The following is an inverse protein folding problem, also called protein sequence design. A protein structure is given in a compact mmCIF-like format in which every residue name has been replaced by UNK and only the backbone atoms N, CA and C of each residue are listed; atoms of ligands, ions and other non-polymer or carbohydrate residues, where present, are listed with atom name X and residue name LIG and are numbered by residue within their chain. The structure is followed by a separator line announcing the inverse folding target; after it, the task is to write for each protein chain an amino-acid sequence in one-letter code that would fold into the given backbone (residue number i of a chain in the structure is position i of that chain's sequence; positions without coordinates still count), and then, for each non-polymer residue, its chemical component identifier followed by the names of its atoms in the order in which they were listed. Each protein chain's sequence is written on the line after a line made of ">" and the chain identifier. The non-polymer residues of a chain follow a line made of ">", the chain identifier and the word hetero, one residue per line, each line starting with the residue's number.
data_IF_907422932388
#
_entry.id   IF_907422932388
#
_cell.length_a   1.000
_cell.length_b   1.000
_cell.length_c   1.000
_cell.angle_alpha   90.00
_cell.angle_beta   90.00
_cell.angle_gamma   90.00
#
_symmetry.space_group_name_H-M   'P 1'
#
loop_
_entity.id
_entity.type
_entity.pdbx_description
1 polymer ?
#
# COMPACT_ATOMS: atom_id res chain seq x y z
N UNK A 1 -76.37 27.04 29.56
CA UNK A 1 -75.38 25.70 29.64
C UNK A 1 -74.05 26.30 29.14
N UNK A 2 -73.18 25.50 29.28
CA UNK A 2 -71.57 26.07 29.08
C UNK A 2 -70.98 27.46 29.11
N UNK A 3 -70.41 27.38 30.60
CA UNK A 3 -69.16 26.91 31.09
C UNK A 3 -67.77 26.87 30.25
N UNK A 4 -67.26 28.22 30.47
CA UNK A 4 -65.44 28.25 29.59
C UNK A 4 -64.90 27.94 30.63
N UNK A 5 -64.10 27.61 30.06
CA UNK A 5 -62.22 26.87 30.70
C UNK A 5 -61.72 27.70 30.19
N UNK A 6 -60.59 28.30 30.65
CA UNK A 6 -59.51 28.69 30.44
C UNK A 6 -57.80 28.33 30.29
N UNK A 7 -57.25 27.50 29.27
CA UNK A 7 -55.89 27.10 29.46
C UNK A 7 -54.94 28.08 29.55
N UNK A 8 -53.99 27.95 30.12
CA UNK A 8 -52.68 28.59 30.55
C UNK A 8 -51.73 27.94 29.53
N UNK A 9 -50.88 28.67 29.15
CA UNK A 9 -49.74 28.72 28.07
C UNK A 9 -48.30 28.68 28.88
N UNK A 10 -47.39 28.35 29.49
CA UNK A 10 -46.37 28.46 30.39
C UNK A 10 -45.44 28.93 29.68
N UNK A 11 -44.75 30.00 30.21
CA UNK A 11 -43.43 30.91 29.67
C UNK A 11 -42.34 29.92 29.94
N UNK A 12 -41.00 29.57 29.25
CA UNK A 12 -39.91 29.52 29.64
C UNK A 12 -39.14 30.28 29.44
N UNK A 13 -38.27 31.33 30.56
CA UNK A 13 -37.53 31.91 30.23
C UNK A 13 -36.14 31.30 29.87
N UNK A 14 -35.12 31.70 28.84
CA UNK A 14 -33.97 31.30 28.87
C UNK A 14 -32.88 32.53 28.73
N UNK A 15 -32.24 32.72 29.90
CA UNK A 15 -30.68 33.68 29.76
C UNK A 15 -29.77 32.89 28.91
N UNK A 16 -29.27 34.08 27.75
CA UNK A 16 -27.93 34.12 27.32
C UNK A 16 -26.92 34.41 28.34
N UNK A 17 -26.34 33.21 29.04
CA UNK A 17 -24.60 33.89 29.15
C UNK A 17 -23.54 32.74 28.54
N UNK A 18 -22.87 33.63 27.89
CA UNK A 18 -21.69 33.08 26.82
C UNK A 18 -20.54 32.13 27.82
N UNK A 19 -20.09 31.49 27.39
CA UNK A 19 -19.23 30.50 27.60
C UNK A 19 -18.33 30.32 26.05
N UNK A 20 -16.62 30.44 25.88
CA UNK A 20 -15.75 30.28 25.93
C UNK A 20 -15.37 29.09 24.60
N UNK A 21 -14.99 29.05 23.49
CA UNK A 21 -14.72 28.12 22.59
C UNK A 21 -13.48 27.55 22.90
N UNK A 22 -13.31 26.83 24.06
CA UNK A 22 -12.48 25.30 23.78
C UNK A 22 -12.68 24.39 24.28
N UNK A 23 -13.18 23.42 23.54
CA UNK A 23 -13.47 21.52 23.37
C UNK A 23 -13.62 21.20 22.30
N UNK A 24 -13.23 20.81 21.00
CA UNK A 24 -13.87 19.87 20.27
C UNK A 24 -14.36 18.43 21.26
N UNK A 25 -15.28 17.83 21.28
CA UNK A 25 -15.68 16.56 21.64
C UNK A 25 -17.33 16.37 20.39
N UNK A 26 -16.42 14.95 20.04
CA UNK A 26 -16.88 14.27 19.08
C UNK A 26 -18.67 14.57 19.35
N UNK A 27 -19.35 14.41 17.73
CA UNK A 27 -20.37 14.20 17.49
C UNK A 27 -20.52 12.72 17.26
N UNK A 28 -21.22 12.01 17.66
CA UNK A 28 -21.55 10.92 17.74
C UNK A 28 -22.65 10.65 16.63
N UNK A 29 -22.66 10.44 15.59
CA UNK A 29 -23.90 9.75 14.40
C UNK A 29 -23.97 8.27 14.37
N UNK A 30 -24.90 7.67 15.24
CA UNK A 30 -25.62 6.17 14.55
C UNK A 30 -26.31 6.35 13.48
N UNK A 31 -25.50 5.77 12.59
CA UNK A 31 -26.19 5.11 11.39
C UNK A 31 -24.83 3.55 11.19
N UNK A 32 -25.56 2.56 11.75
CA UNK A 32 -25.66 0.89 10.94
C UNK A 32 -24.17 0.44 11.22
N UNK A 33 -24.01 -0.56 11.71
CA UNK A 33 -22.80 -1.39 12.08
C UNK A 33 -22.28 -2.15 11.44
N UNK A 34 -21.05 -1.95 10.42
CA UNK A 34 -20.24 -2.88 10.44
C UNK A 34 -18.79 -2.81 11.35
N UNK A 35 -18.55 -4.07 12.19
CA UNK A 35 -17.51 -4.07 13.03
C UNK A 35 -16.75 -4.45 12.59
N UNK A 36 -15.40 -3.49 12.16
CA UNK A 36 -14.26 -4.02 12.03
C UNK A 36 -13.10 -3.33 13.18
N UNK A 37 -12.73 -4.45 13.84
CA UNK A 37 -12.13 -4.18 15.14
C UNK A 37 -10.30 -3.68 15.06
N UNK A 38 -9.90 -2.15 15.55
CA UNK A 38 -8.76 -1.36 14.70
C UNK A 38 -8.40 -1.23 15.95
N UNK A 39 -7.43 -2.45 16.49
CA UNK A 39 -6.49 -1.85 17.35
C UNK A 39 -5.20 -1.18 16.61
N UNK A 40 -4.58 -0.07 16.99
CA UNK A 40 -3.32 0.59 16.96
C UNK A 40 -2.54 0.80 17.98
N UNK A 41 -1.67 0.38 18.07
CA UNK A 41 -0.16 0.18 18.85
C UNK A 41 0.56 1.61 18.79
N UNK A 42 0.16 2.83 19.29
CA UNK A 42 1.19 3.97 19.26
C UNK A 42 2.57 3.85 19.27
N UNK A 43 3.16 4.59 18.47
CA UNK A 43 4.79 4.73 18.29
C UNK A 43 5.00 6.16 19.03
N UNK A 44 5.92 5.45 20.74
CA UNK A 44 6.23 6.66 21.03
C UNK A 44 8.10 6.70 21.25
N UNK A 45 8.67 7.83 20.56
CA UNK A 45 10.14 8.06 20.13
C UNK A 45 10.96 8.31 21.41
N UNK A 46 11.77 8.05 21.84
CA UNK A 46 12.68 8.02 22.89
C UNK A 46 14.16 7.97 22.95
N UNK A 47 14.95 8.49 23.00
CA UNK A 47 16.89 8.42 22.70
C UNK A 47 17.63 7.87 24.35
N UNK A 48 18.54 7.72 23.83
CA UNK A 48 19.20 6.57 24.59
C UNK A 48 19.60 6.74 25.78
N UNK A 49 19.55 5.99 26.70
CA UNK A 49 20.54 6.24 28.47
C UNK A 49 20.51 4.82 28.93
N UNK A 50 21.78 4.67 29.81
CA UNK A 50 22.24 3.55 30.08
C UNK A 50 21.64 2.79 31.30
N UNK A 51 22.58 1.81 31.62
CA UNK A 51 22.11 0.88 32.60
C UNK A 51 20.97 -0.56 32.80
N UNK A 52 21.92 -1.57 32.59
CA UNK A 52 21.75 -2.96 33.27
C UNK A 52 20.25 -3.15 33.88
N UNK A 53 19.32 -3.76 34.07
CA UNK A 53 19.10 -5.12 34.46
C UNK A 53 18.84 -6.21 33.94
N UNK A 54 18.78 -6.91 34.21
CA UNK A 54 18.64 -8.52 33.71
C UNK A 54 16.98 -9.43 34.23
N UNK A 55 16.39 -9.32 32.92
CA UNK A 55 15.16 -10.36 33.45
C UNK A 55 14.82 -11.17 32.94
N UNK A 56 14.86 -12.33 32.64
CA UNK A 56 14.77 -13.57 31.67
C UNK A 56 12.80 -13.94 32.48
N UNK A 57 12.34 -14.11 31.26
CA UNK A 57 11.17 -14.72 31.43
C UNK A 57 11.25 -15.63 29.76
N UNK A 58 11.31 -16.70 29.88
CA UNK A 58 10.99 -18.09 28.90
C UNK A 58 9.55 -17.98 28.79
N UNK A 59 9.68 -18.37 27.57
CA UNK A 59 8.12 -18.79 26.60
C UNK A 59 8.27 -19.81 25.32
N UNK A 60 7.83 -20.55 25.05
CA UNK A 60 8.17 -21.92 24.29
C UNK A 60 7.58 -22.08 23.15
N UNK A 61 8.18 -21.74 22.39
CA UNK A 61 7.15 -22.12 20.56
C UNK A 61 7.32 -23.94 20.66
N UNK A 62 5.74 -24.05 20.56
CA UNK A 62 5.52 -25.82 19.81
C UNK A 62 4.71 -25.42 18.70
N UNK A 63 5.91 -25.61 18.04
CA UNK A 63 5.43 -25.84 16.21
C UNK A 63 4.74 -27.24 16.04
N UNK A 64 3.75 -27.25 15.52
CA UNK A 64 2.44 -27.88 15.15
C UNK A 64 2.54 -28.64 13.29
N UNK A 65 3.53 -29.61 12.92
CA UNK A 65 3.32 -29.48 11.37
C UNK A 65 2.50 -31.42 11.46
N UNK A 66 1.61 -30.82 10.30
CA UNK A 66 0.51 -31.84 9.69
C UNK A 66 1.12 -33.08 8.97
N UNK A 67 1.54 -34.39 8.69
CA UNK A 67 2.12 -34.69 7.15
C UNK A 67 1.08 -35.08 6.14
N UNK A 68 2.14 -34.88 4.89
CA UNK A 68 0.95 -35.02 3.84
C UNK A 68 1.26 -36.27 3.30
N UNK A 69 0.77 -37.53 3.35
CA UNK A 69 1.09 -38.56 2.45
C UNK A 69 1.02 -38.93 1.26
N UNK A 70 1.94 -38.70 0.42
CA UNK A 70 2.11 -39.63 -0.99
C UNK A 70 3.34 -40.31 -1.72
N UNK A 71 2.53 -41.60 -1.51
CA UNK A 71 3.08 -42.31 -1.86
C UNK A 71 3.24 -42.67 -3.41
N UNK A 72 4.86 -43.14 -3.97
CA UNK A 72 4.22 -43.47 -5.13
C UNK A 72 5.80 -44.61 -5.20
N UNK A 73 5.73 -45.76 -5.91
CA UNK A 73 6.66 -46.66 -5.57
C UNK A 73 7.71 -46.91 -7.12
N UNK A 74 9.20 -47.11 -6.38
CA UNK A 74 10.27 -47.65 -7.26
C UNK A 74 10.95 -48.64 -6.85
N UNK A 75 10.63 -49.91 -7.08
CA UNK A 75 11.72 -50.76 -6.53
C UNK A 75 12.77 -50.80 -7.82
N UNK A 76 14.20 -51.66 -7.48
CA UNK A 76 15.46 -52.25 -8.03
C UNK A 76 15.97 -52.95 -6.98
N UNK A 77 15.45 -54.65 -6.98
CA UNK A 77 16.55 -55.30 -6.09
C UNK A 77 18.05 -55.59 -6.77
N UNK A 78 18.95 -55.90 -5.93
CA UNK A 78 20.19 -56.80 -5.70
C UNK A 78 20.74 -57.48 -4.34
N UNK A 79 20.75 -58.47 -4.47
CA UNK A 79 20.74 -59.20 -3.51
C UNK A 79 22.66 -59.27 -3.24
N UNK A 80 22.54 -59.66 -2.09
CA UNK A 80 23.43 -61.04 -1.72
C UNK A 80 25.02 -60.48 -0.97
N UNK A 81 25.16 -61.91 -0.05
CA UNK A 81 26.23 -61.76 0.69
C UNK A 81 26.40 -60.57 2.11
N UNK A 82 26.05 -61.65 3.29
CA UNK A 82 26.89 -61.47 4.70
C UNK A 82 28.42 -62.22 4.44
N UNK A 83 29.34 -61.36 4.95
CA UNK A 83 30.68 -62.22 5.62
C UNK A 83 30.79 -61.03 7.40
N UNK A 84 30.60 -62.14 7.93
CA UNK A 84 30.86 -61.67 9.60
C UNK A 84 32.37 -61.85 9.15
N UNK A 85 33.24 -60.61 9.99
CA UNK A 85 33.86 -60.68 10.97
C UNK A 85 33.85 -59.98 12.16
N UNK A 86 33.59 -60.06 13.65
CA UNK A 86 33.71 -59.65 14.50
C UNK A 86 35.07 -58.69 14.81
N UNK A 87 35.05 -57.81 14.99
CA UNK A 87 36.25 -57.16 16.21
C UNK A 87 37.04 -55.80 15.69
N UNK A 88 36.67 -55.16 16.72
CA UNK A 88 37.31 -53.97 17.55
C UNK A 88 37.40 -53.05 17.68
N UNK A 89 36.75 -52.77 18.43
CA UNK A 89 36.39 -51.06 18.77
C UNK A 89 37.77 -50.35 19.38
N UNK A 90 38.31 -49.60 18.36
CA UNK A 90 39.63 -48.78 18.94
C UNK A 90 39.79 -47.41 18.12
N UNK A 91 39.36 -46.31 18.21
CA UNK A 91 39.57 -45.04 18.16
C UNK A 91 40.73 -44.79 17.20
N UNK A 92 40.47 -43.43 16.53
CA UNK A 92 41.03 -42.81 16.03
C UNK A 92 42.15 -42.92 14.88
N UNK A 93 41.77 -42.15 13.11
CA UNK A 93 42.91 -41.34 13.14
C UNK A 93 41.48 -40.39 12.31
N UNK A 94 40.91 -38.92 12.90
CA UNK A 94 40.12 -37.76 12.44
C UNK A 94 41.64 -36.94 11.76
N UNK A 95 42.23 -37.59 10.47
CA UNK A 95 42.97 -36.82 10.06
C UNK A 95 42.66 -35.05 9.85
N UNK A 96 43.37 -34.65 10.22
CA UNK A 96 43.36 -32.84 10.52
C UNK A 96 43.46 -32.81 9.24
N UNK A 97 41.93 -31.89 8.63
CA UNK A 97 41.34 -31.59 7.61
C UNK A 97 41.91 -30.39 6.97
N UNK A 98 42.61 -30.15 5.77
CA UNK A 98 43.75 -29.48 5.24
C UNK A 98 43.27 -28.25 5.02
N UNK A 99 44.32 -27.39 5.52
CA UNK A 99 43.53 -25.45 5.42
C UNK A 99 42.73 -25.57 4.10
N UNK A 100 43.12 -25.70 3.02
CA UNK A 100 42.18 -25.59 1.73
C UNK A 100 40.81 -26.34 2.31
N UNK A 101 40.69 -27.44 2.76
CA UNK A 101 39.27 -28.41 3.05
C UNK A 101 38.94 -27.12 4.28
N UNK A 102 39.40 -26.74 5.17
CA UNK A 102 39.02 -25.89 6.37
C UNK A 102 38.55 -24.08 5.24
N UNK A 103 39.05 -23.86 4.64
CA UNK A 103 38.80 -22.74 3.53
C UNK A 103 37.69 -22.57 2.65
N UNK A 104 37.60 -23.79 2.25
CA UNK A 104 36.23 -24.44 1.21
C UNK A 104 35.56 -24.70 2.80
N UNK A 105 35.20 -25.39 3.31
CA UNK A 105 33.99 -25.66 4.30
C UNK A 105 33.60 -23.86 4.83
N UNK A 106 34.70 -23.27 5.27
CA UNK A 106 34.39 -21.58 5.64
C UNK A 106 33.51 -21.03 4.68
N UNK A 107 34.21 -21.09 3.20
CA UNK A 107 33.09 -20.54 1.90
C UNK A 107 32.14 -21.32 1.88
N UNK A 108 31.38 -22.02 1.95
CA UNK A 108 30.40 -22.98 1.87
C UNK A 108 29.72 -22.24 3.07
N UNK A 109 30.00 -22.06 4.51
CA UNK A 109 29.45 -21.75 5.48
C UNK A 109 28.65 -20.28 5.33
N UNK A 110 29.83 -19.27 4.72
CA UNK A 110 29.20 -18.14 4.86
C UNK A 110 28.66 -18.12 3.21
N UNK A 111 28.31 -19.19 2.50
CA UNK A 111 27.73 -19.18 1.14
C UNK A 111 25.77 -18.91 1.88
N UNK A 112 25.73 -20.29 2.62
CA UNK A 112 24.88 -20.89 3.23
C UNK A 112 24.25 -19.39 4.52
N UNK A 113 25.11 -18.76 4.81
CA UNK A 113 23.92 -17.93 5.86
C UNK A 113 24.06 -16.82 4.78
N UNK A 114 24.65 -16.40 3.29
CA UNK A 114 24.59 -15.53 2.46
C UNK A 114 23.07 -15.89 2.32
N UNK A 115 22.88 -16.79 1.62
CA UNK A 115 21.55 -17.72 1.12
C UNK A 115 20.51 -17.71 1.75
N UNK A 116 20.25 -17.54 2.91
CA UNK A 116 19.62 -17.94 3.98
C UNK A 116 19.10 -16.14 4.03
N UNK A 117 20.13 -14.98 4.43
CA UNK A 117 19.87 -14.13 4.27
C UNK A 117 18.93 -13.04 3.11
N UNK A 118 19.36 -13.73 2.15
CA UNK A 118 19.11 -13.72 0.83
C UNK A 118 17.21 -14.19 1.00
N UNK A 119 17.16 -15.07 1.06
CA UNK A 119 15.64 -16.14 1.59
C UNK A 119 14.78 -15.11 2.22
N UNK A 120 15.22 -14.86 3.32
CA UNK A 120 14.84 -14.27 4.36
C UNK A 120 14.41 -12.27 4.05
N UNK A 121 15.51 -11.71 3.47
CA UNK A 121 14.88 -10.96 2.80
C UNK A 121 13.95 -10.73 1.57
N UNK A 122 14.33 -11.85 0.93
CA UNK A 122 13.18 -11.79 -0.41
C UNK A 122 11.67 -12.16 0.19
N UNK A 123 11.79 -12.72 1.28
CA UNK A 123 10.20 -13.11 1.82
C UNK A 123 9.78 -11.87 2.59
N UNK A 124 10.60 -11.21 3.43
CA UNK A 124 10.11 -9.75 3.45
C UNK A 124 9.55 -8.75 2.39
N UNK A 125 10.48 -9.14 1.18
CA UNK A 125 10.09 -7.88 0.58
C UNK A 125 8.60 -8.29 -0.12
N UNK A 126 8.52 -9.52 -0.24
CA UNK A 126 7.19 -10.06 -0.45
C UNK A 126 5.92 -9.78 0.11
N UNK A 127 6.20 -9.63 1.32
CA UNK A 127 5.14 -9.41 2.67
C UNK A 127 5.26 -7.92 2.37
N UNK A 128 6.48 -7.36 2.19
CA UNK A 128 5.56 -5.92 1.92
C UNK A 128 4.90 -5.36 0.72
N UNK A 129 4.96 -6.06 -0.54
CA UNK A 129 4.82 -5.59 -1.53
C UNK A 129 2.97 -6.17 -1.15
N UNK A 130 2.82 -7.33 -0.47
CA UNK A 130 1.41 -7.40 -0.16
C UNK A 130 0.55 -6.66 0.48
N UNK A 131 1.50 -5.87 1.42
CA UNK A 131 0.94 -4.95 2.39
C UNK A 131 0.58 -3.71 1.78
N UNK A 132 1.38 -3.31 0.67
CA UNK A 132 1.19 -2.36 -0.16
C UNK A 132 0.04 -2.54 -1.02
N UNK A 133 0.03 -3.02 -1.61
CA UNK A 133 -1.17 -3.78 -2.86
C UNK A 133 -2.77 -3.58 -1.62
N UNK A 134 -2.60 -4.08 -0.77
CA UNK A 134 -3.85 -4.08 0.16
C UNK A 134 -3.79 -2.88 0.78
N UNK A 135 -3.03 -1.83 0.84
CA UNK A 135 -3.16 -0.27 1.05
C UNK A 135 -3.46 0.31 -0.10
N UNK A 136 -3.26 0.51 -1.04
CA UNK A 136 -3.59 0.72 -2.16
C UNK A 136 -5.22 0.76 -2.62
N UNK A 137 -5.22 -0.69 -2.48
CA UNK A 137 -6.91 -1.00 -2.54
C UNK A 137 -7.29 -0.12 -1.53
N UNK A 138 -7.37 0.09 0.07
CA UNK A 138 -8.07 0.91 0.50
C UNK A 138 -7.95 2.32 0.55
N UNK A 139 -6.84 2.60 -0.22
CA UNK A 139 -6.83 4.00 -0.74
C UNK A 139 -7.75 4.34 -1.92
N UNK A 140 -8.02 3.51 -2.96
CA UNK A 140 -8.97 3.37 -3.99
C UNK A 140 -10.61 3.83 -2.89
N UNK A 141 -10.65 2.66 -2.21
CA UNK A 141 -12.27 2.95 -1.76
C UNK A 141 -12.37 3.34 -0.81
N UNK A 142 -10.83 4.65 -0.30
CA UNK A 142 -11.87 5.75 0.85
C UNK A 142 -11.86 7.12 -0.41
N UNK A 143 -10.56 6.72 -1.48
CA UNK A 143 -11.46 8.16 -2.55
C UNK A 143 -12.59 7.93 -3.05
N UNK A 144 -13.26 6.39 -3.70
CA UNK A 144 -14.36 6.71 -4.16
C UNK A 144 -15.77 7.29 -2.74
N UNK A 145 -14.76 7.25 -1.65
CA UNK A 145 -16.43 7.51 -0.56
C UNK A 145 -15.91 8.68 -0.34
N UNK A 146 -15.19 9.59 -0.91
CA UNK A 146 -14.95 10.97 -0.52
C UNK A 146 -15.50 11.66 -1.17
N UNK A 147 -15.52 10.89 -3.31
CA UNK A 147 -16.12 11.39 -4.06
C UNK A 147 -17.56 11.44 -3.88
N UNK A 148 -18.01 10.53 -3.39
CA UNK A 148 -19.84 10.47 -2.51
C UNK A 148 -20.02 11.73 -2.00
N UNK A 149 -19.38 12.03 -1.11
CA UNK A 149 -19.15 13.00 -0.27
C UNK A 149 -19.57 14.47 -0.74
N UNK A 150 -18.18 14.24 -1.46
CA UNK A 150 -18.39 15.42 -2.56
C UNK A 150 -19.73 16.18 -3.08
N UNK A 151 -20.37 15.05 -3.77
CA UNK A 151 -21.38 15.09 -4.91
C UNK A 151 -22.82 15.64 -3.43
N UNK A 152 -22.49 15.11 -2.53
CA UNK A 152 -23.48 15.28 -1.54
C UNK A 152 -23.78 16.71 -1.15
N UNK A 153 -22.08 17.29 -0.34
CA UNK A 153 -21.88 18.26 -0.41
C UNK A 153 -22.73 19.44 -1.21
N UNK A 154 -22.22 19.07 -2.53
CA UNK A 154 -22.37 19.66 -3.70
C UNK A 154 -24.14 20.19 -3.86
N UNK A 155 -24.50 19.16 -3.42
CA UNK A 155 -26.53 19.48 -3.84
C UNK A 155 -26.56 19.95 -2.40
N UNK A 156 -26.13 19.67 -1.19
CA UNK A 156 -26.06 20.83 -0.01
C UNK A 156 -26.08 22.18 -0.32
N UNK A 157 -25.44 22.53 -1.38
CA UNK A 157 -24.71 23.79 -1.19
C UNK A 157 -25.32 24.11 -2.55
N UNK A 158 -25.88 23.96 -3.21
CA UNK A 158 -27.51 24.08 -4.42
C UNK A 158 -28.38 24.54 -3.47
N UNK A 159 -29.02 23.77 -2.80
CA UNK A 159 -29.99 23.76 -1.69
C UNK A 159 -29.65 25.16 -0.87
N UNK A 160 -28.59 25.18 -0.07
CA UNK A 160 -28.35 26.66 0.81
C UNK A 160 -28.04 27.82 -0.58
N UNK A 161 -27.84 27.79 -1.83
CA UNK A 161 -28.15 28.94 -2.53
C UNK A 161 -29.46 28.93 -2.82
N UNK A 162 -30.33 28.28 -3.12
CA UNK A 162 -31.68 28.41 -3.40
C UNK A 162 -32.18 28.93 -2.56
N UNK A 163 -32.06 28.74 -1.02
CA UNK A 163 -32.29 29.08 0.38
C UNK A 163 -32.10 30.64 0.24
N UNK A 164 -30.84 31.03 0.53
CA UNK A 164 -30.14 32.16 0.19
C UNK A 164 -30.36 33.33 -0.80
N UNK A 165 -31.20 32.99 -1.91
CA UNK A 165 -31.84 33.72 -3.15
C UNK A 165 -32.95 34.11 -2.29
N UNK A 166 -34.05 33.04 -2.19
CA UNK A 166 -35.19 33.34 -1.34
C UNK A 166 -35.72 34.14 -0.47
N UNK A 167 -36.62 34.87 -0.83
CA UNK A 167 -36.99 35.99 0.57
C UNK A 167 -36.44 35.78 1.85
N UNK A 168 -35.99 36.60 2.92
CA UNK A 168 -36.00 36.35 4.03
C UNK A 168 -36.69 36.58 4.85
N UNK A 169 -37.08 35.12 5.40
CA UNK A 169 -37.91 34.92 6.41
C UNK A 169 -38.02 36.28 7.69
N UNK A 170 -39.06 36.51 7.66
CA UNK A 170 -39.65 37.81 8.66
C UNK A 170 -38.91 37.21 10.65
N UNK A 171 -37.94 37.71 10.85
CA UNK A 171 -37.08 37.38 12.62
C UNK A 171 -36.43 36.18 12.03
N UNK A 172 -35.50 36.14 10.95
CA UNK A 172 -34.68 35.40 10.69
C UNK A 172 -33.16 36.21 11.31
N UNK A 173 -32.93 35.21 12.36
CA UNK A 173 -31.36 36.12 12.86
C UNK A 173 -30.22 35.70 11.96
N UNK A 174 -29.51 37.00 12.79
CA UNK A 174 -27.99 37.17 11.99
C UNK A 174 -26.80 36.41 12.46
N UNK A 175 -25.85 36.62 12.00
CA UNK A 175 -24.57 35.44 12.59
C UNK A 175 -23.38 35.99 11.94
N UNK A 176 -22.44 36.88 12.75
CA UNK A 176 -21.63 37.99 12.35
C UNK A 176 -22.03 38.78 11.41
N UNK A 177 -23.00 39.73 11.18
CA UNK A 177 -23.51 40.14 10.60
C UNK A 177 -24.13 39.82 9.30
N UNK A 178 -24.39 38.45 8.84
CA UNK A 178 -25.12 37.63 7.92
C UNK A 178 -25.96 37.16 8.44
N UNK A 179 -27.47 37.01 7.66
CA UNK A 179 -28.52 36.80 7.83
C UNK A 179 -28.04 34.69 7.61
N UNK A 180 -29.25 33.84 8.38
CA UNK A 180 -28.56 32.30 9.28
C UNK A 180 -28.45 31.45 7.73
N UNK A 181 -28.97 31.63 6.34
CA UNK A 181 -29.65 30.77 5.29
C UNK A 181 -27.88 31.76 4.44
N UNK A 182 -27.60 32.82 4.52
CA UNK A 182 -25.93 33.38 3.86
C UNK A 182 -24.94 32.68 4.13
N UNK A 183 -24.98 32.85 6.10
CA UNK A 183 -23.70 32.42 6.56
C UNK A 183 -23.64 30.84 6.58
N UNK A 184 -24.89 30.06 6.11
CA UNK A 184 -24.88 28.43 6.31
C UNK A 184 -24.26 28.15 4.67
N UNK A 185 -24.90 29.09 3.73
CA UNK A 185 -23.74 28.63 2.21
C UNK A 185 -22.64 29.19 2.34
N UNK A 186 -22.08 30.22 2.75
CA UNK A 186 -20.62 29.91 2.65
C UNK A 186 -19.96 29.26 3.85
N UNK A 187 -20.19 28.65 4.79
CA UNK A 187 -19.59 27.52 6.01
C UNK A 187 -19.62 26.15 4.25
N UNK A 188 -21.00 26.13 4.24
CA UNK A 188 -20.72 24.89 3.00
C UNK A 188 -20.18 25.13 1.76
N UNK A 189 -19.74 26.21 1.26
CA UNK A 189 -18.85 26.54 0.08
C UNK A 189 -17.13 26.30 0.81
N UNK A 190 -17.27 26.31 2.03
CA UNK A 190 -15.79 26.66 2.57
C UNK A 190 -15.16 25.27 2.94
N UNK A 191 -16.60 24.44 2.62
CA UNK A 191 -16.43 22.98 3.48
C UNK A 191 -16.31 21.78 1.66
N UNK A 192 -16.59 22.62 1.03
CA UNK A 192 -16.72 22.22 -0.99
C UNK A 192 -15.31 22.26 -0.88
N UNK A 193 -14.79 23.62 -0.97
CA UNK A 193 -13.66 23.58 -1.28
C UNK A 193 -12.38 23.37 -0.83
N UNK A 194 -12.37 22.91 0.41
CA UNK A 194 -11.50 21.71 1.20
C UNK A 194 -11.65 20.44 0.71
N UNK A 195 -12.48 20.08 0.42
CA UNK A 195 -12.61 18.92 0.44
C UNK A 195 -12.49 18.56 -1.53
N UNK A 196 -12.76 19.55 -2.27
CA UNK A 196 -11.98 19.62 -3.41
C UNK A 196 -10.63 19.62 -3.07
N UNK A 197 -9.83 20.43 -2.54
CA UNK A 197 -8.60 20.51 -2.56
C UNK A 197 -7.63 19.73 -2.48
N UNK A 198 -8.79 18.53 -1.05
CA UNK A 198 -8.19 17.49 -1.11
C UNK A 198 -7.87 16.34 -1.98
N UNK A 199 -9.16 16.21 -2.60
CA UNK A 199 -9.07 15.13 -3.69
C UNK A 199 -8.38 15.40 -4.98
N UNK A 200 -7.72 16.70 -4.98
CA UNK A 200 -6.84 17.41 -5.77
C UNK A 200 -5.16 16.70 -5.49
N UNK A 201 -5.16 16.80 -4.55
CA UNK A 201 -3.87 16.50 -3.59
C UNK A 201 -3.62 14.95 -3.97
N UNK A 202 -5.11 14.01 -3.55
CA UNK A 202 -4.62 12.58 -3.94
C UNK A 202 -4.84 12.15 -5.30
N UNK A 203 -5.65 12.57 -6.19
CA UNK A 203 -5.20 12.83 -7.83
C UNK A 203 -3.86 12.90 -8.07
N UNK A 204 -3.31 14.00 -7.57
CA UNK A 204 -1.85 14.11 -7.93
C UNK A 204 -0.81 13.29 -7.58
N UNK A 205 -0.99 12.27 -6.47
CA UNK A 205 -0.46 11.03 -6.18
C UNK A 205 -0.66 9.89 -6.76
N UNK A 206 -1.65 9.72 -7.46
CA UNK A 206 -2.59 9.04 -7.85
C UNK A 206 -1.83 7.99 -8.86
N UNK A 207 -1.84 6.70 -8.92
CA UNK A 207 -0.94 5.75 -9.82
C UNK A 207 -2.02 5.93 -11.22
N UNK A 208 -1.21 5.80 -12.63
CA UNK A 208 -1.79 6.47 -13.87
C UNK A 208 -1.52 4.96 -14.39
N UNK A 209 -2.47 4.71 -15.54
CA UNK A 209 -2.43 3.53 -16.57
C UNK A 209 -1.27 4.16 -17.74
N UNK A 210 -0.18 3.49 -17.77
CA UNK A 210 0.74 4.18 -18.59
C UNK A 210 1.11 3.17 -19.77
N UNK A 211 0.48 3.19 -20.87
CA UNK A 211 0.72 2.18 -22.16
C UNK A 211 2.20 2.25 -23.02
N UNK A 212 2.80 1.48 -22.75
CA UNK A 212 4.02 1.48 -23.33
C UNK A 212 3.95 0.69 -24.15
N UNK A 213 4.87 0.35 -25.19
CA UNK A 213 5.01 -0.57 -26.60
C UNK A 213 6.23 -0.11 -27.24
N UNK A 214 6.74 -1.30 -27.53
CA UNK A 214 8.39 -1.55 -28.56
C UNK A 214 7.75 -1.99 -29.40
N UNK A 215 8.54 -1.46 -30.58
CA UNK A 215 8.52 -1.93 -31.97
C UNK A 215 10.15 -2.80 -32.25
N UNK A 216 9.88 -4.56 -33.48
CA UNK A 216 10.70 -4.51 -33.75
C UNK A 216 10.85 -6.13 -33.78
N UNK A 217 11.65 -6.94 -34.45
CA UNK A 217 11.40 -8.30 -34.58
C UNK A 217 11.97 -8.73 -32.99
N UNK A 218 11.74 -9.66 -32.25
CA UNK A 218 11.94 -9.87 -30.98
C UNK A 218 11.15 -11.06 -30.50
N UNK A 219 11.93 -12.68 -29.80
CA UNK A 219 10.89 -13.69 -29.21
C UNK A 219 10.33 -12.96 -27.60
N UNK A 220 11.32 -12.43 -26.77
CA UNK A 220 10.75 -11.55 -25.93
C UNK A 220 11.28 -9.99 -25.60
N UNK A 221 10.32 -9.53 -24.92
CA UNK A 221 10.71 -8.17 -25.12
C UNK A 221 10.20 -7.90 -23.23
N UNK A 222 11.08 -7.36 -22.35
CA UNK A 222 11.06 -6.97 -20.98
C UNK A 222 11.21 -5.50 -20.95
N UNK A 223 10.48 -4.99 -20.36
CA UNK A 223 10.83 -3.21 -19.93
C UNK A 223 11.10 -3.06 -18.64
N UNK A 224 12.47 -2.50 -18.37
CA UNK A 224 13.30 -2.59 -16.45
C UNK A 224 13.36 -0.78 -16.81
N UNK A 225 13.20 -0.58 -15.33
CA UNK A 225 13.12 0.74 -15.11
C UNK A 225 13.29 1.57 -13.88
N UNK A 226 13.54 2.10 -13.41
CA UNK A 226 13.36 3.04 -11.99
C UNK A 226 12.47 3.35 -11.20
N UNK A 227 11.49 2.62 -12.11
CA UNK A 227 10.36 2.81 -11.20
C UNK A 227 9.85 1.54 -9.94
N UNK A 228 10.64 0.46 -10.61
CA UNK A 228 10.52 -0.48 -9.21
C UNK A 228 12.34 -0.76 -8.94
N UNK A 229 12.94 0.65 -9.12
CA UNK A 229 14.44 0.56 -8.78
C UNK A 229 15.37 -0.54 -9.95
N UNK A 230 15.00 -0.86 -11.28
CA UNK A 230 15.50 -1.61 -12.03
C UNK A 230 15.87 -3.02 -11.68
N UNK A 231 14.83 -3.79 -11.10
CA UNK A 231 14.54 -4.86 -9.84
C UNK A 231 13.73 -6.32 -11.12
N UNK A 232 12.97 -6.00 -11.19
CA UNK A 232 12.09 -7.43 -11.78
C UNK A 232 11.42 -6.78 -13.40
N UNK A 233 11.52 -5.73 -13.53
CA UNK A 233 10.60 -5.50 -14.87
C UNK A 233 9.40 -5.88 -15.07
N UNK A 234 8.82 -5.37 -16.47
CA UNK A 234 7.39 -5.77 -16.86
C UNK A 234 7.79 -6.25 -18.47
N UNK A 235 6.80 -7.89 -18.60
CA UNK A 235 6.84 -8.48 -19.63
C UNK A 235 5.87 -7.69 -20.60
N UNK A 236 6.57 -7.27 -22.28
CA UNK A 236 5.89 -6.92 -23.44
C UNK A 236 5.01 -7.84 -24.01
N UNK A 237 3.97 -7.90 -23.86
CA UNK A 237 3.04 -9.11 -25.09
C UNK A 237 3.05 -8.80 -25.94
N UNK A 238 3.59 -9.44 -27.44
CA UNK A 238 3.53 -9.33 -28.74
C UNK A 238 1.57 -8.89 -29.09
N UNK A 239 1.47 -7.87 -30.01
CA UNK A 239 0.70 -7.55 -30.52
C UNK A 239 0.76 -7.51 -31.87
N UNK A 240 -0.25 -8.85 -32.84
CA UNK A 240 0.42 -8.90 -34.33
C UNK A 240 -0.61 -7.88 -34.69
N UNK A 241 0.00 -6.52 -35.43
CA UNK A 241 -0.40 -6.03 -36.82
C UNK A 241 -0.73 -6.07 -38.30
N UNK A 242 0.14 -6.89 -38.18
CA UNK A 242 0.29 -7.71 -39.88
C UNK A 242 1.57 -7.02 -40.51
N UNK A 243 2.08 -5.88 -40.63
CA UNK A 243 3.24 -5.88 -40.31
C UNK A 243 4.49 -5.27 -40.06
N UNK A 244 4.39 -5.48 -38.56
CA UNK A 244 5.62 -5.83 -37.51
C UNK A 244 5.45 -6.42 -36.05
N UNK A 245 6.14 -6.71 -35.83
CA UNK A 245 5.86 -7.81 -34.30
C UNK A 245 5.92 -5.82 -33.39
N UNK A 246 5.21 -6.05 -32.79
CA UNK A 246 4.57 -4.53 -31.73
C UNK A 246 4.44 -5.42 -30.36
N UNK A 247 5.33 -4.80 -29.20
CA UNK A 247 5.34 -5.34 -28.26
C UNK A 247 4.47 -4.61 -27.32
N UNK A 248 2.93 -4.43 -26.55
CA UNK A 248 3.03 -3.82 -25.46
C UNK A 248 2.71 -4.15 -23.91
N UNK A 249 2.55 -3.16 -23.08
CA UNK A 249 2.27 -3.46 -21.96
C UNK A 249 1.55 -2.51 -20.99
N UNK A 250 1.12 -2.36 -19.85
CA UNK A 250 0.81 -1.65 -19.19
C UNK A 250 1.18 -1.27 -17.61
N UNK A 251 1.67 0.04 -17.40
CA UNK A 251 1.87 0.15 -16.36
C UNK A 251 1.47 0.93 -15.38
N UNK A 252 1.08 0.68 -13.80
CA UNK A 252 0.73 1.48 -12.97
C UNK A 252 1.73 2.34 -12.53
N UNK A 253 1.91 3.74 -12.50
CA UNK A 253 2.85 4.38 -12.59
C UNK A 253 2.13 5.69 -11.91
N UNK A 254 3.05 5.91 -10.87
CA UNK A 254 2.19 7.71 -10.33
C UNK A 254 3.04 8.94 -11.27
N UNK A 255 2.79 9.96 -11.61
CA UNK A 255 3.10 11.24 -12.19
C UNK A 255 4.57 11.21 -11.72
N UNK A 256 5.40 11.46 -12.83
CA UNK A 256 6.94 11.40 -12.42
C UNK A 256 7.60 11.48 -13.13
N UNK A 257 8.95 11.28 -13.25
CA UNK A 257 9.90 11.20 -14.22
C UNK A 257 10.43 9.55 -14.20
N UNK A 258 10.51 8.74 -15.32
CA UNK A 258 11.12 7.75 -15.05
C UNK A 258 12.24 7.31 -15.96
N UNK A 259 13.76 6.43 -15.73
CA UNK A 259 14.29 5.97 -16.97
C UNK A 259 13.94 4.74 -16.64
N UNK A 260 13.72 4.40 -17.72
CA UNK A 260 13.36 2.87 -18.47
C UNK A 260 14.62 2.36 -19.60
N UNK A 261 14.62 0.55 -19.65
CA UNK A 261 15.40 0.61 -20.85
C UNK A 261 14.99 -1.04 -20.91
N UNK A 262 14.69 -1.23 -22.47
CA UNK A 262 14.35 -2.51 -22.91
C UNK A 262 15.53 -3.54 -22.68
N UNK A 263 14.79 -4.80 -22.25
CA UNK A 263 15.74 -5.94 -22.10
C UNK A 263 15.08 -7.01 -23.71
N UNK A 264 15.66 -7.16 -24.49
CA UNK A 264 15.13 -7.56 -25.72
C UNK A 264 15.76 -8.87 -26.23
N UNK A 265 15.48 -9.93 -26.00
CA UNK A 265 15.82 -11.18 -26.73
C UNK A 265 17.34 -11.28 -25.37
N UNK A 266 17.65 -10.81 -24.07
CA UNK A 266 18.58 -10.85 -23.26
C UNK A 266 19.85 -9.61 -23.70
N UNK A 267 19.38 -8.78 -24.53
CA UNK A 267 20.64 -7.33 -25.15
C UNK A 267 19.77 -6.34 -24.42
N UNK A 268 20.24 -5.30 -23.85
CA UNK A 268 19.64 -4.41 -23.79
C UNK A 268 19.58 -3.35 -24.74
N UNK A 269 18.28 -2.53 -25.27
CA UNK A 269 18.08 -1.76 -26.28
C UNK A 269 17.29 -0.34 -25.54
N UNK A 270 17.74 0.66 -26.45
CA UNK A 270 16.94 2.04 -26.22
C UNK A 270 15.82 1.92 -27.38
N UNK A 271 14.81 2.21 -27.19
CA UNK A 271 13.94 2.44 -28.15
C UNK A 271 13.62 3.19 -28.98
N UNK A 272 13.48 3.86 -29.84
CA UNK A 272 13.54 5.21 -30.75
C UNK A 272 12.26 6.09 -29.90
N UNK A 273 11.33 5.21 -29.89
CA UNK A 273 10.07 5.91 -29.99
C UNK A 273 9.94 6.50 -28.23
N UNK A 274 10.82 6.82 -27.67
CA UNK A 274 10.90 7.81 -26.50
C UNK A 274 11.94 8.55 -26.18
N UNK A 275 12.45 9.64 -25.72
CA UNK A 275 13.38 10.55 -25.33
C UNK A 275 14.51 9.55 -25.25
N UNK A 276 15.74 9.64 -25.00
CA UNK A 276 16.91 9.38 -24.47
C UNK A 276 17.20 10.01 -22.75
N UNK A 277 18.01 9.86 -21.84
CA UNK A 277 18.60 10.43 -21.40
C UNK A 277 20.02 9.93 -20.55
N UNK A 278 20.99 10.32 -20.21
CA UNK A 278 22.26 9.95 -19.90
C UNK A 278 23.04 10.33 -20.86
N UNK A 279 24.14 9.41 -20.63
CA UNK A 279 26.03 9.45 -21.58
C UNK A 279 26.20 8.16 -21.92
N UNK A 280 26.67 7.78 -23.01
CA UNK A 280 27.07 6.29 -22.89
C UNK A 280 26.43 5.27 -22.47
N UNK A 281 27.03 4.16 -21.85
CA UNK A 281 26.83 3.13 -21.01
C UNK A 281 25.47 3.35 -19.86
N UNK A 282 25.26 4.81 -19.22
CA UNK A 282 23.53 4.83 -18.48
C UNK A 282 22.96 5.62 -19.47
N UNK A 283 23.08 5.58 -20.73
CA UNK A 283 22.41 5.89 -21.54
C UNK A 283 20.61 4.72 -21.66
N UNK A 284 19.53 5.53 -20.87
CA UNK A 284 18.34 5.25 -20.76
C UNK A 284 17.06 5.69 -21.49
N UNK A 285 16.25 5.24 -21.51
CA UNK A 285 15.22 5.81 -21.97
C UNK A 285 14.09 6.79 -21.27
N UNK A 286 13.38 7.93 -21.56
CA UNK A 286 12.76 9.04 -19.99
C UNK A 286 10.98 8.78 -20.64
N UNK A 287 10.94 8.12 -19.88
CA UNK A 287 8.90 7.84 -19.55
C UNK A 287 8.71 9.38 -18.64
N UNK A 288 8.01 10.44 -19.24
CA UNK A 288 7.19 11.29 -18.31
C UNK A 288 5.37 10.85 -17.99
N UNK A 289 5.32 10.80 -16.63
CA UNK A 289 4.02 10.55 -16.18
C UNK A 289 3.63 11.86 -16.00
N UNK A 290 2.07 12.38 -16.75
CA UNK A 290 1.64 13.59 -15.89
C UNK A 290 0.67 13.43 -15.08
#
# INVERSE_FOLDING_TARGET
>A
MKIGTTIKVPWFSWSLQMLDWKSIQKLHYNVIACNVKMSHPRLSYLHPGSATKKWMSREFWRTSTMPIDLGDSSSIQTEDEENGSTGSSEDLLAQPLSSDDLKALLADSEREKLMKKLSEANQHNRFLKRQLHVKEDELVNWKNELAVMELEIQALVKLAEEIAQSDIPEGSRKINGKYIQSHLLSRLEAVHERLEEQIKDIDAVQSKEVHLFWCGMAESVQVMGSFDGWSLGEHLSPEYDGSFTKFTTTLMLRPGRYEIKFLVDGEWQLSPEYPTVGEGLTENNLLVVG
#
